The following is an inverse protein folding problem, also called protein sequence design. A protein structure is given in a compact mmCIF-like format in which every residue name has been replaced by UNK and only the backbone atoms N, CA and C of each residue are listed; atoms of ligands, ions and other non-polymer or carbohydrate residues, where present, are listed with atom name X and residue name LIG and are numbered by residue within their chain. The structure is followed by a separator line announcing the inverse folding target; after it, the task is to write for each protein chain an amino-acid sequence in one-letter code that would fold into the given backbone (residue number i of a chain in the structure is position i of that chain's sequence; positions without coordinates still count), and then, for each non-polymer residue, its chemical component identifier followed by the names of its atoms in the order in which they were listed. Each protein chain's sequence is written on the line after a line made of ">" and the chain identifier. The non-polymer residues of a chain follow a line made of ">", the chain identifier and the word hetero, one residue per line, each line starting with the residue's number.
data_IF_568263468643
#
_entry.id   IF_568263468643
#
_cell.length_a   1.000
_cell.length_b   1.000
_cell.length_c   1.000
_cell.angle_alpha   90.00
_cell.angle_beta   90.00
_cell.angle_gamma   90.00
#
_symmetry.space_group_name_H-M   'P 1'
#
loop_
_entity.id
_entity.type
_entity.pdbx_description
1 polymer ?
#
# COMPACT_ATOMS: atom_id res chain seq x y z
N UNK A 1 -12.59 12.66 -6.23
CA UNK A 1 -11.52 11.40 -6.30
C UNK A 1 -11.65 10.31 -5.21
N UNK A 2 -11.33 10.89 -3.78
CA UNK A 2 -11.09 9.77 -2.92
C UNK A 2 -12.20 9.01 -2.65
N UNK A 3 -13.74 9.26 -2.69
CA UNK A 3 -14.79 8.36 -2.66
C UNK A 3 -14.64 7.08 -3.54
N UNK A 4 -14.70 7.96 -4.64
CA UNK A 4 -14.66 7.05 -6.04
C UNK A 4 -13.79 6.15 -6.12
N UNK A 5 -12.73 6.34 -5.66
CA UNK A 5 -11.55 5.54 -5.60
C UNK A 5 -11.85 4.41 -4.41
N UNK A 6 -12.24 4.43 -3.41
CA UNK A 6 -12.49 4.27 -2.41
C UNK A 6 -13.78 2.85 -3.18
N UNK A 7 -14.32 2.81 -3.58
CA UNK A 7 -15.40 2.36 -4.49
C UNK A 7 -14.47 1.22 -4.99
N UNK A 8 -13.65 1.64 -5.70
CA UNK A 8 -12.84 0.45 -6.49
C UNK A 8 -11.83 -0.27 -5.67
N UNK A 9 -11.18 0.31 -4.90
CA UNK A 9 -10.39 -0.43 -4.07
C UNK A 9 -11.40 -1.52 -3.46
N UNK A 10 -13.00 -1.25 -2.46
CA UNK A 10 -13.43 -2.58 -2.11
C UNK A 10 -13.90 -3.12 -2.86
N UNK A 11 -14.81 -2.99 -4.11
CA UNK A 11 -14.84 -3.86 -4.96
C UNK A 11 -13.95 -4.54 -5.50
N UNK A 12 -12.67 -4.57 -5.30
CA UNK A 12 -11.68 -5.80 -5.35
C UNK A 12 -11.63 -6.42 -4.30
N UNK A 13 -11.06 -5.81 -3.03
CA UNK A 13 -11.19 -6.56 -1.71
C UNK A 13 -12.78 -7.60 -1.67
N UNK A 14 -13.79 -7.19 -2.15
CA UNK A 14 -14.70 -7.90 -2.60
C UNK A 14 -14.65 -9.22 -3.23
N UNK A 15 -14.43 -9.09 -4.33
CA UNK A 15 -14.22 -10.07 -5.31
C UNK A 15 -12.96 -11.40 -4.64
N UNK A 16 -11.95 -10.63 -4.35
CA UNK A 16 -11.08 -11.29 -3.38
C UNK A 16 -11.66 -12.31 -2.48
N UNK A 17 -12.00 -11.86 -1.73
CA UNK A 17 -12.18 -12.85 -0.14
C UNK A 17 -13.58 -12.61 -0.49
N UNK A 18 -14.42 -12.07 -0.77
CA UNK A 18 -16.06 -12.17 0.05
C UNK A 18 -16.71 -13.66 -1.42
N UNK A 19 -15.93 -13.69 -2.42
CA UNK A 19 -16.85 -14.79 -3.62
C UNK A 19 -16.23 -15.74 -3.77
N UNK A 20 -16.55 -17.41 -4.11
CA UNK A 20 -16.07 -18.41 -4.48
C UNK A 20 -14.75 -18.34 -5.13
N UNK A 21 -14.14 -18.94 -4.93
CA UNK A 21 -12.40 -18.76 -5.50
C UNK A 21 -12.69 -19.78 -6.70
N UNK A 22 -12.05 -19.11 -8.26
CA UNK A 22 -12.18 -19.98 -9.34
C UNK A 22 -11.05 -21.23 -9.24
N UNK A 23 -10.39 -21.22 -8.62
CA UNK A 23 -9.37 -22.33 -8.16
C UNK A 23 -9.06 -22.73 -6.40
N UNK A 24 -8.75 -23.97 -6.23
CA UNK A 24 -8.74 -24.14 -4.85
C UNK A 24 -6.99 -24.53 -5.07
N UNK A 25 -6.23 -24.73 -6.45
CA UNK A 25 -5.09 -24.33 -6.49
C UNK A 25 -4.51 -23.08 -5.62
N UNK A 26 -2.93 -23.37 -4.76
CA UNK A 26 -2.22 -22.42 -4.17
C UNK A 26 -1.52 -21.91 -5.25
N UNK A 27 -1.65 -20.38 -5.28
CA UNK A 27 -0.81 -19.43 -6.33
C UNK A 27 0.85 -19.54 -5.97
N UNK A 28 1.62 -19.94 -6.45
CA UNK A 28 3.05 -20.14 -6.26
C UNK A 28 3.46 -18.32 -6.15
N UNK A 29 4.63 -18.59 -4.93
CA UNK A 29 4.59 -16.88 -4.59
C UNK A 29 6.34 -16.82 -4.04
N UNK A 30 7.48 -16.75 -5.04
CA UNK A 30 8.78 -17.11 -4.60
C UNK A 30 8.97 -16.20 -3.29
N UNK A 31 10.14 -16.33 -2.71
CA UNK A 31 10.53 -15.70 -1.27
C UNK A 31 11.10 -14.35 -1.56
N UNK A 32 11.65 -13.88 -2.60
CA UNK A 32 11.56 -12.81 -3.56
C UNK A 32 10.44 -11.98 -3.42
N UNK A 33 9.65 -12.33 -3.91
CA UNK A 33 8.01 -11.32 -4.23
C UNK A 33 7.28 -11.22 -2.98
N UNK A 34 7.47 -11.99 -1.95
CA UNK A 34 6.86 -12.21 -0.52
C UNK A 34 7.96 -11.12 0.26
N UNK A 35 9.03 -11.17 0.35
CA UNK A 35 10.02 -10.46 0.72
C UNK A 35 9.60 -8.72 0.58
N UNK A 36 9.38 -8.83 -1.13
CA UNK A 36 9.41 -7.35 -1.72
C UNK A 36 7.86 -6.77 -0.63
N UNK A 37 6.57 -7.72 -0.98
CA UNK A 37 5.70 -7.38 -0.62
C UNK A 37 6.06 -7.06 1.00
N UNK A 38 6.28 -8.03 1.77
CA UNK A 38 6.29 -7.65 3.46
C UNK A 38 6.81 -6.06 3.65
N UNK A 39 7.87 -5.86 2.44
CA UNK A 39 8.69 -3.82 3.04
C UNK A 39 8.19 -3.20 2.30
N UNK A 40 7.45 -3.48 1.38
CA UNK A 40 6.35 -2.40 0.70
C UNK A 40 5.31 -2.06 1.88
N UNK A 41 4.67 -3.31 2.81
CA UNK A 41 3.27 -2.97 3.42
C UNK A 41 3.89 -2.30 4.57
N UNK A 42 5.23 -2.64 5.37
CA UNK A 42 5.70 -1.84 6.75
C UNK A 42 5.98 -1.07 5.73
N UNK A 43 6.39 -0.06 5.01
CA UNK A 43 6.96 1.34 4.43
C UNK A 43 5.46 1.67 4.56
N UNK A 44 4.61 1.67 4.08
CA UNK A 44 3.17 2.05 4.15
C UNK A 44 2.41 2.25 5.58
N UNK A 45 3.13 1.25 6.22
CA UNK A 45 2.30 1.03 7.57
C UNK A 45 3.28 2.57 8.36
N UNK A 46 4.85 2.09 8.32
CA UNK A 46 5.75 3.15 9.09
C UNK A 46 5.37 4.29 8.81
N UNK A 47 5.27 4.51 7.16
CA UNK A 47 4.96 5.96 7.10
C UNK A 47 3.77 6.76 7.22
N UNK A 48 2.71 5.70 7.33
CA UNK A 48 1.04 6.23 7.44
C UNK A 48 1.29 6.29 9.02
N UNK A 49 1.54 5.42 9.95
CA UNK A 49 1.63 4.91 11.43
C UNK A 49 2.24 6.68 12.42
N UNK A 50 3.64 6.93 11.31
CA UNK A 50 4.74 7.66 12.42
C UNK A 50 5.31 8.57 11.07
N UNK A 51 4.47 9.37 10.78
CA UNK A 51 4.87 10.55 9.57
C UNK A 51 5.67 11.11 9.59
N UNK A 52 6.03 11.51 10.72
CA UNK A 52 7.02 12.53 11.49
C UNK A 52 8.12 12.35 11.07
N UNK A 53 8.87 10.89 10.40
CA UNK A 53 10.02 10.03 10.45
C UNK A 53 10.60 10.78 9.15
N UNK A 54 10.00 11.18 8.09
CA UNK A 54 10.09 11.35 6.88
C UNK A 54 9.61 12.63 6.60
N UNK A 55 8.67 13.33 7.29
CA UNK A 55 8.11 14.79 6.92
C UNK A 55 9.50 16.17 7.31
N UNK A 56 10.17 15.55 8.23
CA UNK A 56 10.92 17.25 8.40
C UNK A 56 11.53 16.73 7.04
N UNK A 57 12.08 15.58 6.52
CA UNK A 57 12.99 15.97 4.93
C UNK A 57 11.92 16.04 4.22
N UNK A 58 10.79 15.88 3.76
CA UNK A 58 9.86 16.51 2.82
C UNK A 58 9.57 18.25 3.40
N UNK A 59 9.75 18.49 4.37
CA UNK A 59 9.41 20.11 4.67
C UNK A 59 10.82 20.50 4.78
N UNK A 60 12.05 20.52 4.86
CA UNK A 60 13.30 20.70 4.39
C UNK A 60 13.21 21.05 2.50
N UNK A 61 12.81 20.24 2.22
CA UNK A 61 12.94 19.92 0.61
C UNK A 61 11.77 21.09 0.00
N UNK A 62 10.58 21.05 0.44
CA UNK A 62 9.58 21.52 0.22
C UNK A 62 9.99 23.56 0.27
N UNK A 63 10.87 24.34 1.65
CA UNK A 63 11.38 25.44 1.82
C UNK A 63 12.15 25.21 0.75
N UNK A 64 13.11 24.60 -0.13
CA UNK A 64 13.88 24.90 -0.81
C UNK A 64 13.31 26.07 -2.59
N UNK A 65 11.97 25.42 -2.56
CA UNK A 65 10.99 25.73 -3.57
C UNK A 65 10.51 27.29 -3.18
N UNK A 66 10.51 27.70 -2.01
CA UNK A 66 9.75 29.10 -2.09
C UNK A 66 10.46 30.17 -1.20
N UNK A 67 12.01 29.63 -2.45
CA UNK A 67 12.82 31.00 -2.58
C UNK A 67 12.13 32.04 -3.79
#
# INVERSE_FOLDING_TARGET
>A
NSVISAYYYLRVVKVMWMGKPASEAKVPSSGALRLALALSCLGVLLLGVVPGLIMKLAEVAAKMFVF
#
